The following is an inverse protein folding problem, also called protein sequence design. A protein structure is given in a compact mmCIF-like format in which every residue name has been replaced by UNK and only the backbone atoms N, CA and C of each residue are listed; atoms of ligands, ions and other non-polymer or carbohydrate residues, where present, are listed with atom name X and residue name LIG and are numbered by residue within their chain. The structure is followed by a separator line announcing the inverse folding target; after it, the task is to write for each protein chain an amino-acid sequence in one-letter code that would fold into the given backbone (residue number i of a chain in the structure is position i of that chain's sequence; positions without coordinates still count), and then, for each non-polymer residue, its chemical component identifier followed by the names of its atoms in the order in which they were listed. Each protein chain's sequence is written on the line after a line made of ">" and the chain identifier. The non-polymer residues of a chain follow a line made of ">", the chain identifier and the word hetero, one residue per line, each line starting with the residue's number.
data_IF_177051035809
#
_entry.id   IF_177051035809
#
_cell.length_a   1.000
_cell.length_b   1.000
_cell.length_c   1.000
_cell.angle_alpha   90.00
_cell.angle_beta   90.00
_cell.angle_gamma   90.00
#
_symmetry.space_group_name_H-M   'P 1'
#
loop_
_entity.id
_entity.type
_entity.pdbx_description
1 polymer ?
#
# COMPACT_ATOMS: atom_id res chain seq x y z
N UNK A 1 -10.47 -2.56 -0.95
CA UNK A 1 -10.29 -3.92 -0.41
C UNK A 1 -10.41 -3.77 0.81
N UNK A 2 -10.55 -4.82 2.14
CA UNK A 2 -10.50 -4.77 2.71
C UNK A 2 -9.43 -5.85 4.29
N UNK A 3 -8.74 -5.32 4.86
CA UNK A 3 -7.97 -6.16 5.94
C UNK A 3 -8.42 -5.99 7.45
N UNK A 4 -8.35 -6.81 8.23
CA UNK A 4 -8.42 -6.76 9.61
C UNK A 4 -8.60 -5.43 10.51
N UNK A 5 -7.93 -4.67 10.38
CA UNK A 5 -7.26 -3.32 10.20
C UNK A 5 -7.87 -1.89 9.64
N UNK A 6 -8.06 -2.61 8.30
CA UNK A 6 -8.54 -0.87 7.18
C UNK A 6 -9.74 -1.50 6.07
N UNK A 7 -9.64 -0.42 5.94
CA UNK A 7 -10.35 -0.52 4.41
C UNK A 7 -10.17 0.60 3.59
N UNK A 8 -9.93 0.07 2.38
CA UNK A 8 -8.75 0.49 1.49
C UNK A 8 -9.70 0.69 0.14
N UNK A 9 -10.18 2.33 0.28
CA UNK A 9 -10.71 2.57 -1.76
C UNK A 9 -9.41 3.03 -2.39
N UNK A 10 -9.75 2.01 -3.48
CA UNK A 10 -8.80 2.05 -4.27
C UNK A 10 -9.33 2.77 -6.04
N UNK A 11 -8.69 4.42 -6.34
CA UNK A 11 -9.18 4.81 -7.67
C UNK A 11 -8.46 4.82 -8.31
N UNK A 12 -8.37 3.98 -9.25
CA UNK A 12 -7.45 3.51 -10.68
C UNK A 12 -5.98 3.37 -10.36
N UNK A 13 -5.57 2.75 -8.89
CA UNK A 13 -4.18 2.66 -8.68
C UNK A 13 -3.81 1.31 -8.28
N UNK A 14 -2.55 0.95 -8.34
CA UNK A 14 -1.64 -0.33 -7.69
C UNK A 14 -1.29 0.12 -6.45
N UNK A 15 -1.69 -1.22 -5.09
CA UNK A 15 -1.55 -0.86 -3.81
C UNK A 15 -0.74 -1.61 -4.11
N UNK A 16 0.05 -1.75 -2.81
CA UNK A 16 0.71 -2.90 -2.21
C UNK A 16 0.44 -2.80 -0.39
N UNK A 17 0.25 -4.13 0.15
CA UNK A 17 -0.75 -4.38 1.33
C UNK A 17 0.00 -5.91 2.24
N UNK A 18 0.18 -5.79 3.10
CA UNK A 18 0.36 -6.61 4.07
C UNK A 18 -0.74 -6.10 5.58
N UNK A 19 -0.57 -7.58 5.71
CA UNK A 19 -1.85 -7.58 7.38
C UNK A 19 -1.59 -8.43 8.03
N UNK A 20 -1.48 -8.10 9.22
CA UNK A 20 -1.53 -8.96 11.24
C UNK A 20 -3.04 -8.36 11.51
N UNK A 21 -3.09 -9.32 12.31
CA UNK A 21 -4.33 -8.71 13.23
C UNK A 21 -4.68 -7.50 13.91
N UNK A 22 -3.68 -6.79 13.97
CA UNK A 22 -3.67 -5.76 14.68
C UNK A 22 -2.84 -4.68 14.05
N UNK A 23 -2.56 -4.99 12.85
CA UNK A 23 -2.12 -4.31 11.75
C UNK A 23 -1.95 -3.87 10.43
N UNK A 24 -2.40 -3.11 9.77
CA UNK A 24 -2.50 -3.47 8.52
C UNK A 24 -1.12 -2.31 7.54
N UNK A 25 -0.64 -2.71 7.15
CA UNK A 25 0.76 -1.63 6.05
C UNK A 25 0.17 -1.68 4.88
N UNK A 26 0.14 -0.10 4.23
CA UNK A 26 -0.62 0.51 2.89
C UNK A 26 0.39 0.74 2.51
N UNK A 27 1.09 0.40 1.14
CA UNK A 27 1.51 1.34 0.35
C UNK A 27 0.77 1.71 -1.25
N UNK A 28 0.16 3.01 -0.88
CA UNK A 28 -0.28 3.48 -2.27
C UNK A 28 0.79 3.86 -3.25
N UNK A 29 1.27 2.81 -4.39
CA UNK A 29 2.26 2.99 -5.34
C UNK A 29 2.03 4.14 -6.11
N UNK A 30 0.93 4.54 -6.86
CA UNK A 30 1.21 5.88 -7.14
C UNK A 30 -0.40 6.65 -7.14
N UNK A 31 -1.15 7.67 -7.60
CA UNK A 31 -2.44 8.00 -7.76
C UNK A 31 -2.77 7.96 -6.21
N UNK A 32 -4.18 7.75 -6.11
CA UNK A 32 -5.12 7.95 -5.29
C UNK A 32 -5.69 6.61 -4.54
N UNK A 33 -5.68 6.48 -3.15
CA UNK A 33 -6.31 5.91 -1.60
C UNK A 33 -6.90 6.46 -1.05
N UNK A 34 -8.02 6.17 -0.47
CA UNK A 34 -8.79 7.05 0.89
C UNK A 34 -9.13 5.17 1.87
N UNK A 35 -7.70 5.69 2.83
CA UNK A 35 -7.54 4.31 4.00
C UNK A 35 -8.33 4.73 5.29
N UNK A 36 -9.23 3.75 5.21
CA UNK A 36 -10.19 4.15 6.81
C UNK A 36 -9.54 3.36 7.66
N UNK A 37 -9.67 3.08 9.25
CA UNK A 37 -9.89 2.17 9.98
C UNK A 37 -10.85 1.38 9.96
N UNK A 38 -10.71 0.02 10.30
CA UNK A 38 -12.17 -0.54 9.93
C UNK A 38 -12.76 -0.88 10.95
N UNK A 39 -12.61 -0.56 12.38
CA UNK A 39 -13.12 -0.24 13.98
C UNK A 39 -13.41 1.18 14.32
N UNK A 40 -13.02 2.12 13.30
CA UNK A 40 -13.88 4.27 13.52
C UNK A 40 -13.54 4.69 12.08
N UNK A 41 -14.56 4.37 11.74
CA UNK A 41 -14.75 4.97 10.21
C UNK A 41 -14.29 6.66 10.29
N UNK A 42 -14.55 7.41 11.43
CA UNK A 42 -14.01 8.75 11.78
C UNK A 42 -12.08 8.90 11.28
N UNK A 43 -11.46 7.60 12.02
CA UNK A 43 -9.92 7.75 11.35
C UNK A 43 -9.75 7.59 10.08
N UNK A 44 -9.70 8.62 9.32
CA UNK A 44 -9.39 7.99 7.54
C UNK A 44 -9.05 9.40 7.13
N UNK A 45 -7.86 8.76 6.08
CA UNK A 45 -7.03 9.57 5.61
C UNK A 45 -7.06 9.37 3.87
N UNK A 46 -6.81 10.03 3.22
CA UNK A 46 -7.19 10.39 1.50
C UNK A 46 -5.45 10.11 1.60
N UNK A 47 -4.44 9.46 0.70
CA UNK A 47 -3.33 9.46 0.54
C UNK A 47 -3.06 9.26 -0.85
N UNK A 48 -2.76 10.50 -1.90
CA UNK A 48 -2.08 10.69 -3.07
C UNK A 48 -0.33 10.11 -2.80
N UNK A 49 0.12 9.81 -3.83
CA UNK A 49 1.26 9.46 -4.13
C UNK A 49 1.40 9.58 -5.57
N UNK A 50 2.41 9.80 -6.05
CA UNK A 50 3.43 9.67 -7.64
C UNK A 50 3.85 8.25 -7.71
N UNK A 51 4.83 7.95 -6.29
CA UNK A 51 5.56 6.77 -5.71
C UNK A 51 5.30 6.34 -4.67
N UNK A 52 6.26 4.93 -4.24
CA UNK A 52 5.76 4.16 -3.10
C UNK A 52 6.00 5.55 -1.98
N UNK A 53 5.82 6.97 -1.42
CA UNK A 53 6.90 7.68 -0.94
C UNK A 53 5.85 8.11 0.51
N UNK A 54 4.30 7.57 0.69
CA UNK A 54 3.56 7.67 1.27
C UNK A 54 3.14 6.52 2.00
N UNK A 55 3.64 5.36 2.10
CA UNK A 55 3.10 4.25 2.93
C UNK A 55 2.97 4.39 4.38
N UNK A 56 1.56 4.11 4.64
CA UNK A 56 0.87 4.05 6.03
C UNK A 56 0.74 2.45 6.58
N UNK A 57 0.79 2.31 7.96
CA UNK A 57 0.31 1.43 8.90
C UNK A 57 -1.08 1.90 9.42
N UNK A 58 -1.69 1.12 9.06
CA UNK A 58 -3.34 1.36 9.87
C UNK A 58 -3.14 0.16 10.72
N UNK A 59 -3.00 0.60 12.37
CA UNK A 59 -3.32 -0.20 13.91
C UNK A 59 -4.31 -0.13 14.30
N UNK A 60 -4.64 -0.97 15.12
CA UNK A 60 -5.71 -1.35 15.76
C UNK A 60 -4.93 -2.27 17.00
N UNK A 61 -4.45 -1.72 18.13
CA UNK A 61 -3.76 -3.02 19.06
C UNK A 61 -4.26 -2.55 20.83
N UNK A 62 -5.66 -2.01 20.42
CA UNK A 62 -6.49 -2.07 21.55
C UNK A 62 -6.16 -0.59 22.30
N UNK A 63 -5.61 0.29 21.33
CA UNK A 63 -5.20 1.41 22.21
C UNK A 63 -6.25 2.97 21.39
N UNK A 64 -6.63 1.83 20.75
CA UNK A 64 -7.80 2.75 19.67
C UNK A 64 -6.96 2.64 18.05
N UNK A 65 -7.77 3.15 17.03
CA UNK A 65 -7.45 3.28 15.80
C UNK A 65 -6.80 4.05 15.40
N UNK A 66 -5.58 4.32 14.33
CA UNK A 66 -4.80 5.02 14.14
C UNK A 66 -4.30 4.83 12.89
N UNK A 67 -4.23 5.43 11.67
CA UNK A 67 -3.24 5.66 10.89
C UNK A 67 -1.54 6.66 11.01
N UNK A 68 -0.58 5.82 10.72
CA UNK A 68 0.68 6.62 10.82
C UNK A 68 1.30 6.73 9.67
N UNK A 69 2.90 6.85 9.32
CA UNK A 69 3.93 7.08 8.29
C UNK A 69 4.26 5.58 8.47
N UNK A 70 4.34 4.74 7.77
CA UNK A 70 5.45 3.76 7.29
C UNK A 70 6.47 3.93 6.40
N UNK A 71 7.41 3.38 6.72
CA UNK A 71 8.49 2.53 5.58
C UNK A 71 8.42 1.93 4.17
N UNK A 72 8.91 2.32 3.24
CA UNK A 72 9.21 1.49 1.84
C UNK A 72 9.27 0.32 2.37
N UNK A 73 8.61 -1.30 1.96
CA UNK A 73 8.85 -2.56 2.23
C UNK A 73 8.56 -3.32 0.89
N UNK A 74 8.81 -4.78 1.06
CA UNK A 74 8.52 -5.99 0.56
C UNK A 74 8.08 -5.75 -0.43
N UNK A 75 7.98 -4.64 -1.22
CA UNK A 75 7.54 -4.98 -2.96
C UNK A 75 8.66 -4.10 -3.44
N UNK A 76 8.32 -3.69 -4.83
CA UNK A 76 9.16 -3.10 -6.23
C UNK A 76 8.84 -2.51 -7.43
N UNK A 77 9.60 -1.98 -7.77
CA UNK A 77 8.47 -1.18 -9.47
C UNK A 77 8.69 -2.21 -10.61
N UNK A 78 9.64 -3.23 -10.59
CA UNK A 78 9.70 -4.48 -11.37
C UNK A 78 8.38 -5.57 -11.24
N UNK A 79 7.95 -5.59 -9.80
CA UNK A 79 6.83 -6.72 -9.34
C UNK A 79 5.49 -6.14 -9.87
N UNK A 80 5.45 -4.65 -9.97
CA UNK A 80 4.15 -3.46 -10.26
C UNK A 80 4.49 -3.67 -11.60
N UNK A 81 5.44 -3.15 -12.14
CA UNK A 81 5.07 -3.23 -13.87
C UNK A 81 4.69 -4.51 -14.55
N UNK A 82 5.13 -6.03 -13.68
CA UNK A 82 5.15 -7.03 -14.24
C UNK A 82 3.50 -7.26 -13.74
N UNK A 83 2.70 -6.97 -12.85
CA UNK A 83 1.34 -7.20 -12.80
C UNK A 83 0.26 -5.99 -13.25
N UNK A 84 0.83 -4.90 -13.67
CA UNK A 84 0.15 -3.93 -14.56
C UNK A 84 0.56 -4.47 -16.32
N UNK A 85 1.52 -4.88 -16.74
CA UNK A 85 1.74 -5.20 -17.94
C UNK A 85 0.72 -6.24 -18.36
N UNK A 86 0.24 -7.33 -17.43
CA UNK A 86 -0.25 -8.68 -17.49
C UNK A 86 -1.93 -8.00 -17.86
N UNK A 87 -2.13 -7.07 -17.45
CA UNK A 87 -3.20 -6.99 -17.29
C UNK A 87 -3.30 -5.62 -18.54
N UNK A 88 -2.43 -5.59 -19.18
CA UNK A 88 -2.95 -3.91 -20.53
C UNK A 88 -2.74 -3.08 -19.71
N UNK A 89 -2.48 -2.49 -18.85
CA UNK A 89 -1.99 -1.41 -18.20
C UNK A 89 -0.43 -0.72 -18.24
N UNK A 90 -0.12 0.56 -17.64
CA UNK A 90 1.40 0.75 -17.53
C UNK A 90 1.69 1.28 -16.58
N UNK A 91 2.84 1.69 -15.80
CA UNK A 91 3.22 2.23 -14.57
C UNK A 91 3.20 3.92 -15.12
N UNK A 92 2.68 4.74 -14.37
CA UNK A 92 2.45 6.38 -14.81
C UNK A 92 4.06 7.12 -14.86
N UNK A 93 5.07 6.10 -13.92
CA UNK A 93 6.82 6.21 -13.86
C UNK A 93 7.18 5.35 -14.70
N UNK A 94 8.58 5.85 -14.42
CA UNK A 94 9.65 5.29 -15.55
C UNK A 94 10.04 4.15 -14.65
N UNK A 95 10.46 2.65 -14.80
CA UNK A 95 10.44 1.81 -14.32
C UNK A 95 11.93 1.20 -14.00
N UNK A 96 13.34 1.02 -13.63
CA UNK A 96 14.33 0.66 -14.01
C UNK A 96 14.22 -0.52 -14.50
N UNK A 97 15.59 -1.14 -15.07
CA UNK A 97 15.63 -2.31 -15.99
C UNK A 97 16.19 -3.31 -14.99
N UNK A 98 16.90 -2.74 -13.79
CA UNK A 98 17.78 -3.61 -12.67
C UNK A 98 16.79 -3.78 -11.63
N UNK A 99 16.69 -5.13 -11.35
CA UNK A 99 15.97 -5.57 -10.00
C UNK A 99 16.75 -4.89 -8.91
N UNK A 100 16.33 -3.54 -8.61
CA UNK A 100 16.60 -3.23 -7.19
C UNK A 100 15.41 -4.42 -5.82
N UNK A 101 16.40 -5.80 -5.50
CA UNK A 101 15.41 -6.70 -4.41
C UNK A 101 15.33 -5.81 -3.42
N UNK A 102 13.80 -5.32 -3.01
CA UNK A 102 13.74 -4.95 -1.53
C UNK A 102 13.32 -6.44 -0.45
N UNK A 103 13.09 -7.72 -1.43
CA UNK A 103 12.93 -8.72 -0.74
C UNK A 103 14.33 -9.76 -0.51
N UNK A 104 14.72 -10.22 0.60
CA UNK A 104 15.72 -11.09 0.86
C UNK A 104 15.60 -12.43 0.81
N UNK A 105 13.85 -13.02 1.11
CA UNK A 105 13.66 -14.14 1.03
C UNK A 105 11.94 -14.41 0.53
N UNK A 106 11.65 -15.49 -0.27
CA UNK A 106 10.96 -15.66 -1.19
C UNK A 106 10.51 -17.09 0.18
N UNK A 107 9.31 -17.12 0.88
CA UNK A 107 9.03 -18.52 1.45
C UNK A 107 8.37 -19.43 0.58
#
# INVERSE_FOLDING_TARGET
>A
MRTPTAFVGIRGTGIYIESDPGVSYVCTCYRVTDIASANNASVVETVEAEHHHAPKYVIDDGRGPRIEPAPFKNHDDQELLLIETLVGSSTPYAVPRRLSRSRTTYY
#
